data_IF_487725263138
#
_entry.id   IF_487725263138
#
_cell.length_a   1.000
_cell.length_b   1.000
_cell.length_c   1.000
_cell.angle_alpha   90.00
_cell.angle_beta   90.00
_cell.angle_gamma   90.00
#
_symmetry.space_group_name_H-M   'P 1'
#
loop_
_entity.id
_entity.type
_entity.pdbx_description
1 polymer ?
#
# COMPACT_ATOMS: atom_id res chain seq x y z
N UNK A 1 0.08 0.83 5.76
CA UNK A 1 0.22 -0.10 7.24
C UNK A 1 -1.04 1.05 7.90
N UNK A 2 -2.04 0.25 8.61
CA UNK A 2 -3.21 0.98 9.35
C UNK A 2 -1.74 0.51 10.61
N UNK A 3 -2.39 2.12 11.62
CA UNK A 3 -1.77 1.76 13.05
C UNK A 3 -2.69 0.14 14.43
N UNK A 4 -1.71 -0.45 14.38
CA UNK A 4 -2.58 -1.55 15.25
C UNK A 4 -3.57 -1.20 16.70
N UNK A 5 -3.13 0.09 16.97
CA UNK A 5 -4.05 0.26 17.58
C UNK A 5 -5.35 0.70 17.40
N UNK A 6 -5.52 1.56 16.41
CA UNK A 6 -6.48 1.64 15.41
C UNK A 6 -7.57 -0.01 15.58
N UNK A 7 -6.78 -0.58 14.26
CA UNK A 7 -6.88 -1.95 14.35
C UNK A 7 -8.00 -2.42 15.07
N UNK A 8 -7.19 -2.31 16.80
CA UNK A 8 -7.98 -3.11 18.23
C UNK A 8 -9.21 -2.21 18.41
N UNK A 9 -8.55 -0.57 18.47
CA UNK A 9 -9.86 0.05 19.03
C UNK A 9 -11.26 0.40 18.29
N UNK A 10 -10.78 -0.17 16.65
CA UNK A 10 -12.34 0.31 15.67
C UNK A 10 -12.57 -0.91 15.09
N UNK A 11 -11.77 -1.57 15.43
CA UNK A 11 -12.17 -3.51 14.82
C UNK A 11 -13.35 -3.36 13.96
N UNK A 12 -14.70 -2.73 14.17
CA UNK A 12 -15.98 -3.04 13.95
C UNK A 12 -15.92 -2.06 12.72
N UNK A 13 -15.99 -0.81 12.97
CA UNK A 13 -15.70 -0.02 12.21
C UNK A 13 -15.12 0.38 10.59
N UNK A 14 -14.23 -0.53 10.83
CA UNK A 14 -12.92 -0.75 9.89
C UNK A 14 -13.30 -2.24 9.45
N UNK A 15 -13.86 -3.27 9.99
CA UNK A 15 -14.84 -4.50 9.32
C UNK A 15 -16.14 -3.50 7.95
N UNK A 16 -16.49 -2.64 8.66
CA UNK A 16 -17.86 -2.10 7.93
C UNK A 16 -17.40 -1.71 6.40
N UNK A 17 -15.77 -0.24 7.05
CA UNK A 17 -15.63 -0.07 5.51
C UNK A 17 -15.08 -0.91 4.77
N UNK A 18 -14.15 -1.88 5.08
CA UNK A 18 -13.95 -3.23 4.24
C UNK A 18 -14.81 -3.89 3.23
N UNK A 19 -15.83 -3.94 4.37
CA UNK A 19 -17.77 -4.58 3.63
C UNK A 19 -17.67 -3.56 2.27
N UNK A 20 -17.67 -2.12 2.70
CA UNK A 20 -18.24 -0.92 1.58
C UNK A 20 -17.47 -1.11 0.73
N UNK A 21 -15.69 -1.53 1.09
CA UNK A 21 -15.32 -1.84 -0.14
C UNK A 21 -14.95 -2.84 -1.03
N UNK A 22 -15.48 -3.78 -0.14
CA UNK A 22 -15.83 -5.31 -0.94
C UNK A 22 -14.86 -6.05 -0.80
N UNK A 23 -13.94 -6.18 0.71
CA UNK A 23 -12.43 -6.87 0.21
C UNK A 23 -12.92 -7.76 2.04
N UNK A 24 -13.13 -8.46 1.69
CA UNK A 24 -12.55 -9.28 3.17
C UNK A 24 -10.83 -9.62 3.51
N UNK A 25 -11.26 -8.81 4.90
CA UNK A 25 -9.78 -8.64 5.81
C UNK A 25 -9.40 -9.17 6.56
N UNK A 26 -8.30 -9.63 6.89
CA UNK A 26 -7.87 -10.56 8.09
C UNK A 26 -8.05 -9.65 9.25
N UNK A 27 -9.00 -9.35 9.86
CA UNK A 27 -8.78 -8.25 11.18
C UNK A 27 -8.86 -8.90 12.18
N UNK A 28 -9.85 -10.01 12.25
CA UNK A 28 -10.13 -11.21 13.42
C UNK A 28 -8.66 -11.63 13.43
N UNK A 29 -7.82 -12.14 12.49
CA UNK A 29 -6.89 -12.65 12.73
C UNK A 29 -5.99 -11.98 13.14
N UNK A 30 -5.43 -10.53 12.64
CA UNK A 30 -4.82 -9.14 13.29
C UNK A 30 -4.86 -9.11 14.59
N UNK A 31 -6.41 -8.75 15.70
CA UNK A 31 -6.58 -8.36 16.89
C UNK A 31 -6.32 -9.61 17.53
N UNK A 32 -6.22 -11.13 17.15
CA UNK A 32 -5.80 -12.23 18.05
C UNK A 32 -4.41 -12.55 18.08
N UNK A 33 -4.02 -12.17 16.79
CA UNK A 33 -2.32 -12.26 16.60
C UNK A 33 -1.53 -11.27 17.95
N UNK A 34 -2.35 -9.63 17.88
CA UNK A 34 -1.76 -8.72 18.51
C UNK A 34 -2.23 -9.24 20.55
N UNK A 35 -3.39 -9.62 20.55
CA UNK A 35 -3.49 -10.29 21.90
C UNK A 35 -2.29 -11.34 22.39
N UNK A 36 -2.24 -12.18 21.14
CA UNK A 36 -1.06 -13.02 21.92
C UNK A 36 0.09 -12.69 21.92
N UNK A 37 0.56 -11.37 20.97
CA UNK A 37 1.95 -11.03 21.02
C UNK A 37 1.98 -10.28 22.23
N UNK A 38 0.94 -9.37 23.17
CA UNK A 38 0.57 -8.57 24.39
C UNK A 38 1.22 -9.50 24.96
N UNK A 39 0.12 -10.67 25.59
CA UNK A 39 0.35 -11.90 26.41
C UNK A 39 2.00 -11.94 26.51
N UNK A 40 2.47 -13.03 25.33
CA UNK A 40 4.10 -13.27 25.21
C UNK A 40 5.15 -12.24 25.59
N UNK A 41 4.67 -11.06 25.09
CA UNK A 41 5.86 -10.13 25.29
C UNK A 41 5.79 -9.59 26.80
N UNK A 42 4.61 -9.65 27.58
CA UNK A 42 4.32 -9.48 29.26
C UNK A 42 4.88 -11.16 29.79
N UNK A 43 5.00 -11.87 29.26
CA UNK A 43 5.67 -12.90 30.02
C UNK A 43 7.07 -12.78 29.60
N UNK A 44 7.27 -12.54 28.80
CA UNK A 44 9.87 -12.63 28.10
C UNK A 44 9.92 -11.38 29.22
N UNK A 45 9.28 -10.31 29.09
CA UNK A 45 9.37 -8.90 30.21
C UNK A 45 9.65 -9.52 31.60
N UNK A 46 8.72 -10.10 32.21
CA UNK A 46 8.68 -10.87 33.57
C UNK A 46 9.94 -12.17 33.38
N UNK A 47 10.39 -12.49 32.40
CA UNK A 47 10.87 -13.24 32.55
C UNK A 47 12.51 -12.63 32.56
N UNK A 48 12.64 -11.97 32.14
CA UNK A 48 14.01 -11.29 32.08
C UNK A 48 14.23 -10.18 33.22
N UNK A 49 13.20 -9.83 33.86
CA UNK A 49 13.15 -8.74 35.39
C UNK A 49 13.65 -10.48 35.85
N UNK A 50 13.13 -11.91 36.31
CA UNK A 50 13.53 -12.23 36.85
C UNK A 50 14.80 -12.88 36.85
N UNK A 51 15.18 -13.05 35.70
CA UNK A 51 16.73 -13.55 35.28
C UNK A 51 17.23 -12.44 35.58
N UNK A 52 17.30 -11.36 35.82
CA UNK A 52 18.21 -9.93 36.04
C UNK A 52 18.33 -9.93 37.85
N UNK A 53 17.36 -10.31 38.25
CA UNK A 53 17.10 -10.20 39.69
C UNK A 53 17.94 -11.70 40.03
N UNK A 54 17.75 -12.73 39.33
CA UNK A 54 18.55 -13.84 39.85
C UNK A 54 20.31 -13.85 39.70
N UNK A 55 20.66 -12.97 38.29
CA UNK A 55 22.07 -13.06 38.49
C UNK A 55 22.56 -11.89 39.28
N UNK A 56 21.81 -10.75 40.25
CA UNK A 56 22.01 -9.60 41.05
C UNK A 56 22.51 -11.07 42.60
N UNK A 57 21.54 -11.94 42.33
CA UNK A 57 21.54 -12.94 43.62
C UNK A 57 22.74 -13.51 43.36
N UNK A 58 23.16 -14.36 42.20
CA UNK A 58 24.13 -14.85 41.98
C UNK A 58 25.11 -14.45 42.37
N UNK A 59 25.36 -12.98 42.08
CA UNK A 59 26.58 -12.18 42.27
C UNK A 59 26.83 -12.11 43.56
N UNK A 60 25.63 -11.63 44.83
CA UNK A 60 26.02 -11.50 46.06
C UNK A 60 25.98 -12.56 46.67
N UNK A 61 26.15 -14.15 46.13
CA UNK A 61 25.92 -15.10 47.08
C UNK A 61 27.57 -15.45 47.28
N UNK A 62 28.25 -15.75 48.94
CA UNK A 62 29.69 -15.98 48.85
C UNK A 62 29.86 -17.75 48.70
N UNK A 63 28.38 -18.60 49.21
CA UNK A 63 28.86 -19.79 48.63
C UNK A 63 29.13 -20.53 47.26
N UNK A 64 29.81 -20.88 47.22
CA UNK A 64 30.23 -21.50 45.67
C UNK A 64 29.17 -22.38 45.46
N UNK A 65 28.81 -23.27 46.54
CA UNK A 65 27.97 -24.76 45.99
C UNK A 65 26.27 -24.13 46.14
N UNK A 66 26.30 -22.64 46.44
CA UNK A 66 24.43 -22.13 46.67
C UNK A 66 24.81 -21.55 45.13
N UNK A 67 25.90 -20.83 44.63
CA UNK A 67 26.29 -20.14 43.79
C UNK A 67 26.03 -21.03 42.66
N UNK A 68 26.54 -22.01 42.38
CA UNK A 68 26.56 -23.38 41.36
C UNK A 68 24.63 -23.92 41.06
N UNK A 69 24.40 -23.90 42.30
CA UNK A 69 22.88 -24.49 42.39
C UNK A 69 22.21 -23.29 41.25
N UNK A 70 22.33 -21.80 42.00
CA UNK A 70 21.28 -20.55 41.13
C UNK A 70 21.92 -21.04 40.13
N UNK A 71 22.78 -20.72 39.54
CA UNK A 71 23.54 -21.26 37.90
C UNK A 71 22.56 -22.09 37.51
N UNK A 72 22.48 -23.48 37.95
CA UNK A 72 22.04 -24.38 37.05
C UNK A 72 20.54 -24.34 37.23
N UNK A 73 19.72 -23.49 37.99
CA UNK A 73 18.24 -23.51 38.10
C UNK A 73 18.17 -22.19 37.06
N UNK A 74 19.23 -21.36 36.80
CA UNK A 74 19.28 -19.97 36.04
C UNK A 74 19.12 -20.53 34.14
N UNK A 75 19.60 -21.68 33.82
CA UNK A 75 20.07 -22.19 32.26
C UNK A 75 18.64 -23.17 32.35
N UNK A 76 17.62 -23.32 32.93
CA UNK A 76 16.67 -23.55 32.34
C UNK A 76 15.71 -22.50 32.16
N UNK A 77 15.73 -21.24 32.65
CA UNK A 77 15.20 -20.13 32.56
C UNK A 77 16.07 -19.56 31.16
N UNK A 78 16.73 -19.61 30.95
CA UNK A 78 17.96 -18.88 29.79
C UNK A 78 16.82 -19.65 28.75
N UNK A 79 16.99 -21.04 28.53
CA UNK A 79 16.22 -21.98 27.64
C UNK A 79 14.77 -21.54 26.89
N UNK A 80 14.24 -20.94 28.19
CA UNK A 80 12.82 -21.17 27.89
C UNK A 80 12.77 -19.65 27.94
N UNK A 81 13.27 -18.61 27.65
CA UNK A 81 13.31 -17.10 27.82
C UNK A 81 13.66 -17.24 26.17
N UNK A 82 14.72 -17.90 25.89
CA UNK A 82 15.42 -18.19 24.27
C UNK A 82 13.76 -18.46 23.08
N UNK A 83 13.11 -19.09 24.16
CA UNK A 83 12.44 -20.01 23.30
C UNK A 83 10.84 -18.98 23.08
N UNK A 84 10.52 -18.05 24.11
CA UNK A 84 9.60 -17.42 24.27
C UNK A 84 9.98 -16.30 23.25
N UNK A 85 11.14 -15.81 23.34
CA UNK A 85 11.74 -14.63 22.41
C UNK A 85 11.69 -15.02 20.92
N UNK A 86 11.74 -16.02 20.78
CA UNK A 86 11.68 -16.61 19.07
C UNK A 86 10.20 -16.85 18.37
N UNK A 87 9.29 -17.40 19.35
CA UNK A 87 7.90 -16.97 19.25
C UNK A 87 7.40 -15.72 19.00
N UNK A 88 7.92 -14.60 20.21
CA UNK A 88 7.63 -13.48 19.82
C UNK A 88 7.65 -12.89 18.49
N UNK A 89 9.09 -13.28 18.07
CA UNK A 89 9.37 -12.42 16.74
C UNK A 89 9.03 -13.09 15.41
N UNK A 90 8.66 -14.83 15.32
CA UNK A 90 7.79 -14.93 14.49
C UNK A 90 6.32 -14.37 14.40
N UNK A 91 5.71 -14.33 15.68
CA UNK A 91 4.32 -13.52 16.24
C UNK A 91 4.52 -12.11 15.66
N UNK A 92 5.51 -11.32 15.82
CA UNK A 92 5.88 -9.83 15.26
C UNK A 92 5.95 -10.19 13.66
N UNK A 93 6.62 -10.90 13.35
CA UNK A 93 6.90 -11.15 11.59
C UNK A 93 5.44 -11.48 10.96
N UNK A 94 4.64 -12.31 11.86
CA UNK A 94 3.00 -13.10 10.69
C UNK A 94 2.39 -11.82 10.87
N UNK A 95 2.29 -10.86 12.11
CA UNK A 95 1.54 -9.58 12.22
C UNK A 95 1.82 -8.48 11.33
N UNK A 96 3.17 -8.13 11.11
CA UNK A 96 3.65 -7.34 10.04
C UNK A 96 3.10 -7.73 8.64
N UNK A 97 3.17 -9.14 8.46
CA UNK A 97 2.97 -9.52 7.30
C UNK A 97 0.88 -9.12 6.58
N UNK A 98 0.24 -10.01 7.93
CA UNK A 98 -1.39 -9.46 7.57
C UNK A 98 -1.87 -8.01 7.79
N UNK A 99 -1.26 -6.78 8.45
CA UNK A 99 -0.68 -5.76 8.41
C UNK A 99 -0.91 -5.25 7.02
N UNK A 100 0.49 -5.55 6.60
CA UNK A 100 0.45 -5.31 4.99
C UNK A 100 -0.90 -5.21 3.94
N UNK A 101 -1.38 -6.42 4.25
CA UNK A 101 -2.52 -7.11 3.62
C UNK A 101 -3.80 -6.07 3.59
N UNK A 102 -3.81 -5.58 4.65
CA UNK A 102 -4.92 -4.51 4.94
C UNK A 102 -4.87 -3.00 3.88
N UNK A 103 -5.87 -2.76 3.11
CA UNK A 103 -5.92 -1.61 2.58
C UNK A 103 -6.09 -0.41 3.12
N UNK A 104 -6.11 0.48 3.08
CA UNK A 104 -6.08 1.94 3.25
C UNK A 104 -7.77 2.08 3.90
N UNK A 105 -7.92 2.93 4.73
CA UNK A 105 -9.63 3.81 5.19
C UNK A 105 -9.97 3.89 3.83
N UNK A 106 -11.22 4.37 4.23
CA UNK A 106 -12.27 4.98 2.68
C UNK A 106 -12.63 6.12 3.69
N UNK A 107 -12.08 7.44 3.07
CA UNK A 107 -12.92 8.89 3.39
C UNK A 107 -14.06 8.53 3.37
N UNK A 108 -15.24 9.50 4.35
CA UNK A 108 -16.73 9.55 4.77
C UNK A 108 -17.35 9.70 3.08
N UNK A 109 -16.52 10.74 2.25
CA UNK A 109 -17.03 11.09 1.23
C UNK A 109 -16.87 9.85 0.66
N UNK A 110 -16.30 8.82 -0.11
CA UNK A 110 -16.32 7.76 -1.01
C UNK A 110 -17.85 7.14 -0.74
N UNK A 111 -18.29 7.15 -2.16
CA UNK A 111 -19.51 6.72 -2.44
C UNK A 111 -19.43 4.98 -1.96
N UNK A 112 -20.73 4.35 -2.19
CA UNK A 112 -20.55 3.00 -2.23
C UNK A 112 -20.56 2.74 -3.30
N UNK A 113 -20.17 1.46 -3.76
CA UNK A 113 -20.31 0.46 -4.63
C UNK A 113 -18.77 -0.54 -5.25
N UNK A 114 -19.10 -0.72 -6.03
CA UNK A 114 -18.27 -1.65 -7.01
C UNK A 114 -17.75 -0.87 -8.34
N UNK A 115 -17.12 -1.59 -9.07
CA UNK A 115 -16.35 -1.19 -10.24
C UNK A 115 -17.52 -0.53 -11.50
N UNK A 116 -18.89 -0.97 -11.59
CA UNK A 116 -20.25 -0.33 -12.20
C UNK A 116 -20.73 0.63 -11.17
N UNK A 117 -20.42 0.85 -10.20
CA UNK A 117 -21.77 1.75 -9.30
C UNK A 117 -20.29 3.44 -9.32
N UNK A 118 -19.68 3.61 -9.71
CA UNK A 118 -18.51 4.89 -9.98
C UNK A 118 -18.86 5.74 -10.34
N UNK A 119 -20.07 6.95 -9.97
CA UNK A 119 -20.46 8.22 -10.26
C UNK A 119 -19.39 8.94 -10.36
N UNK A 120 -18.92 9.84 -12.10
CA UNK A 120 -18.24 10.14 -12.28
C UNK A 120 -18.94 11.87 -11.88
N UNK A 121 -18.57 12.20 -10.21
CA UNK A 121 -18.59 13.97 -9.75
C UNK A 121 -17.30 15.10 -10.87
N UNK A 122 -18.21 16.04 -11.53
CA UNK A 122 -17.07 16.88 -11.52
C UNK A 122 -17.71 18.46 -10.80
N UNK A 123 -16.32 18.54 -10.22
CA UNK A 123 -16.27 20.15 -9.98
C UNK A 123 -16.22 21.03 -10.84
N UNK A 124 -16.98 22.09 -11.51
CA UNK A 124 -16.73 22.19 -12.41
C UNK A 124 -16.04 24.25 -11.67
N UNK A 125 -15.35 24.29 -11.51
CA UNK A 125 -15.04 25.58 -11.97
C UNK A 125 -16.03 26.95 -11.68
N UNK A 126 -16.84 27.11 -10.36
CA UNK A 126 -17.78 28.23 -10.06
C UNK A 126 -19.07 27.50 -9.64
N UNK A 127 -19.43 26.48 -9.65
CA UNK A 127 -20.76 26.35 -9.12
C UNK A 127 -21.01 25.32 -8.01
N UNK A 128 -21.43 25.69 -6.77
CA UNK A 128 -21.11 25.34 -5.37
C UNK A 128 -21.93 23.28 -5.43
N UNK A 129 -22.86 22.94 -6.31
CA UNK A 129 -23.29 21.93 -6.71
C UNK A 129 -22.83 20.87 -7.45
N UNK A 130 -22.13 19.57 -6.95
CA UNK A 130 -21.48 18.58 -7.94
C UNK A 130 -22.65 18.39 -9.16
N UNK A 131 -22.00 18.18 -10.01
CA UNK A 131 -22.58 18.03 -11.33
C UNK A 131 -22.58 16.54 -11.80
N UNK A 132 -23.63 15.81 -11.60
CA UNK A 132 -23.39 14.28 -12.13
C UNK A 132 -23.10 14.79 -13.51
N UNK A 133 -22.21 13.82 -14.02
CA UNK A 133 -21.93 13.86 -15.05
C UNK A 133 -22.54 12.21 -16.00
N UNK A 134 -23.55 12.81 -16.50
CA UNK A 134 -23.91 11.63 -17.44
C UNK A 134 -22.35 10.87 -18.16
N UNK A 135 -22.59 9.87 -18.43
CA UNK A 135 -20.89 9.26 -18.76
C UNK A 135 -20.86 10.20 -19.99
N UNK A 136 -19.68 10.29 -20.19
CA UNK A 136 -18.96 11.38 -21.42
C UNK A 136 -19.68 11.20 -22.60
N UNK A 137 -20.57 12.11 -23.20
CA UNK A 137 -20.69 12.32 -24.03
C UNK A 137 -20.17 12.43 -25.29
N UNK A 138 -19.98 10.87 -25.83
CA UNK A 138 -18.95 10.78 -27.24
C UNK A 138 -18.80 12.30 -28.01
N UNK A 139 -17.40 12.49 -28.14
CA UNK A 139 -16.78 13.80 -28.22
C UNK A 139 -17.80 13.76 -30.06
N UNK A 140 -19.06 13.59 -30.21
CA UNK A 140 -19.83 14.24 -31.49
C UNK A 140 -19.79 15.84 -31.68
N UNK A 141 -18.60 16.09 -31.25
CA UNK A 141 -18.83 17.70 -31.60
C UNK A 141 -17.05 17.97 -32.29
N UNK A 142 -16.55 17.16 -33.29
CA UNK A 142 -16.35 17.42 -34.50
C UNK A 142 -17.04 18.31 -35.40
N UNK A 143 -16.93 19.31 -34.87
CA UNK A 143 -18.15 20.32 -36.18
C UNK A 143 -17.47 20.68 -37.39
N UNK A 144 -17.50 19.17 -38.21
CA UNK A 144 -17.41 19.19 -40.06
C UNK A 144 -18.95 18.51 -40.24
N UNK A 145 -19.69 19.60 -40.25
CA UNK A 145 -20.64 18.99 -40.91
C UNK A 145 -20.90 18.45 -42.34
N UNK A 146 -19.73 18.10 -42.80
CA UNK A 146 -19.40 16.96 -44.13
C UNK A 146 -18.65 15.62 -43.34
N UNK A 147 -18.34 15.18 -42.22
CA UNK A 147 -17.73 14.49 -41.48
C UNK A 147 -18.87 13.15 -42.01
N UNK A 148 -18.68 12.21 -43.01
CA UNK A 148 -19.41 10.85 -43.07
C UNK A 148 -18.71 9.90 -42.50
N UNK A 149 -17.96 9.99 -41.56
CA UNK A 149 -17.42 8.99 -41.11
C UNK A 149 -17.30 9.69 -39.37
N UNK A 150 -17.58 8.20 -38.45
CA UNK A 150 -17.47 8.68 -36.68
C UNK A 150 -16.20 8.51 -36.23
N UNK A 151 -16.21 9.35 -35.12
CA UNK A 151 -14.91 9.30 -34.42
C UNK A 151 -13.97 8.23 -34.39
N UNK A 152 -12.51 8.21 -35.33
CA UNK A 152 -11.79 6.96 -34.96
C UNK A 152 -11.02 6.90 -33.95
N UNK A 153 -10.39 5.39 -33.33
CA UNK A 153 -10.07 5.35 -32.38
C UNK A 153 -8.96 6.26 -32.34
N UNK A 154 -7.97 5.88 -31.66
CA UNK A 154 -6.54 6.30 -31.26
C UNK A 154 -5.32 5.52 -32.11
N UNK A 155 -5.79 4.24 -31.97
CA UNK A 155 -4.76 3.35 -32.28
C UNK A 155 -4.81 3.03 -34.00
N UNK A 156 -6.26 3.67 -34.58
CA UNK A 156 -6.54 3.44 -36.06
C UNK A 156 -5.46 4.87 -36.48
N UNK A 157 -5.65 5.73 -36.13
CA UNK A 157 -5.41 7.65 -36.17
C UNK A 157 -4.11 7.26 -36.16
N UNK A 158 -3.45 7.16 -35.54
CA UNK A 158 -1.63 6.80 -35.26
C UNK A 158 -1.37 5.98 -35.32
N UNK A 159 -1.64 4.77 -36.28
CA UNK A 159 -1.16 3.89 -37.55
C UNK A 159 -1.25 4.74 -38.83
N UNK A 160 -2.82 5.00 -39.17
CA UNK A 160 -3.26 5.59 -40.71
C UNK A 160 -2.38 6.68 -40.89
N UNK A 161 -1.40 7.74 -39.89
CA UNK A 161 -0.93 8.61 -39.74
C UNK A 161 1.05 8.53 -40.02
N UNK A 162 1.14 6.93 -39.84
CA UNK A 162 2.67 6.38 -39.08
C UNK A 162 3.36 6.76 -38.31
N UNK A 163 2.13 7.23 -37.26
CA UNK A 163 2.96 7.88 -35.65
C UNK A 163 2.97 7.16 -35.12
N UNK A 164 2.35 5.76 -34.70
CA UNK A 164 2.42 4.53 -33.66
C UNK A 164 2.25 3.41 -34.59
N UNK A 165 3.71 2.34 -33.92
CA UNK A 165 4.37 1.54 -34.87
C UNK A 165 4.06 0.61 -33.62
N UNK A 166 2.98 -0.41 -33.46
CA UNK A 166 2.55 -1.89 -33.01
C UNK A 166 3.15 -2.80 -33.29
N UNK A 167 3.70 -3.10 -34.39
CA UNK A 167 4.35 -4.18 -35.20
C UNK A 167 5.71 -4.04 -34.57
N UNK A 168 6.26 -3.15 -35.07
CA UNK A 168 7.61 -2.91 -34.43
C UNK A 168 7.72 -2.64 -32.88
N UNK A 169 6.76 -2.22 -32.40
CA UNK A 169 6.50 -2.57 -30.84
C UNK A 169 6.80 -3.86 -30.48
N UNK A 170 5.46 -4.49 -31.11
CA UNK A 170 5.53 -6.16 -30.47
C UNK A 170 6.87 -6.47 -30.75
N UNK A 171 7.58 -6.35 -31.72
CA UNK A 171 8.90 -7.10 -32.37
C UNK A 171 9.93 -7.38 -31.10
N UNK A 172 9.85 -6.03 -30.56
CA UNK A 172 11.24 -5.16 -29.59
C UNK A 172 10.45 -5.95 -28.17
N UNK A 173 9.71 -5.77 -27.83
CA UNK A 173 9.11 -6.07 -26.48
C UNK A 173 7.86 -6.69 -26.35
N UNK A 174 7.39 -6.88 -27.14
CA UNK A 174 6.30 -8.36 -26.74
C UNK A 174 5.14 -7.36 -26.97
N UNK A 175 3.75 -8.05 -26.57
CA UNK A 175 2.64 -7.52 -26.92
C UNK A 175 2.51 -6.00 -25.49
N UNK A 176 1.50 -5.36 -25.60
CA UNK A 176 1.44 -3.89 -25.10
C UNK A 176 2.01 -3.38 -25.31
N UNK A 177 3.62 -3.02 -26.25
CA UNK A 177 4.17 -2.21 -26.47
C UNK A 177 4.13 -1.47 -27.86
N UNK A 178 4.61 -0.57 -28.15
CA UNK A 178 4.39 0.37 -29.38
C UNK A 178 6.09 1.38 -29.76
N UNK A 179 6.16 1.46 -31.12
CA UNK A 179 7.38 2.61 -30.96
C UNK A 179 6.25 3.99 -31.47
N UNK A 180 6.61 5.29 -30.99
CA UNK A 180 6.43 6.62 -31.43
C UNK A 180 6.74 7.06 -32.46
N UNK A 181 6.37 7.42 -33.60
CA UNK A 181 7.48 7.92 -34.46
C UNK A 181 6.97 9.88 -34.38
N UNK A 182 8.45 10.25 -35.33
CA UNK A 182 7.81 12.30 -36.00
C UNK A 182 7.24 12.93 -34.74
N UNK A 183 6.38 13.21 -35.12
CA UNK A 183 5.08 14.11 -34.10
C UNK A 183 4.62 13.36 -33.13
N UNK A 184 4.31 12.16 -32.97
CA UNK A 184 3.96 11.76 -31.88
C UNK A 184 5.14 11.19 -30.49
N UNK A 185 6.03 11.30 -30.98
CA UNK A 185 7.66 11.13 -30.04
C UNK A 185 7.46 12.44 -29.86
N UNK A 186 7.82 13.34 -30.76
CA UNK A 186 7.43 15.30 -30.39
C UNK A 186 5.92 15.38 -29.35
N UNK A 187 5.43 14.93 -29.88
CA UNK A 187 3.99 15.49 -28.98
C UNK A 187 4.36 14.93 -27.21
N UNK A 188 4.55 13.74 -27.14
CA UNK A 188 5.08 12.98 -25.93
C UNK A 188 5.88 13.69 -24.99
N UNK A 189 6.92 14.19 -25.48
CA UNK A 189 8.16 14.88 -24.85
C UNK A 189 7.48 16.55 -24.49
N UNK A 190 6.79 16.90 -25.26
CA UNK A 190 5.86 18.50 -25.12
C UNK A 190 5.52 18.12 -23.90
N UNK A 191 4.23 16.96 -24.11
CA UNK A 191 3.06 16.81 -23.18
C UNK A 191 3.85 16.99 -21.48
N UNK A 192 4.97 15.95 -21.34
CA UNK A 192 5.88 15.87 -19.75
C UNK A 192 6.50 17.05 -20.13
N UNK A 193 7.00 17.92 -20.82
CA UNK A 193 7.43 19.13 -20.24
C UNK A 193 6.77 19.80 -20.36
N UNK A 194 5.63 20.49 -20.60
CA UNK A 194 4.31 21.04 -20.43
C UNK A 194 4.01 21.11 -18.92
N UNK A 195 3.69 19.65 -18.43
CA UNK A 195 3.07 19.33 -16.90
C UNK A 195 4.14 19.83 -16.16
N UNK A 196 5.48 19.27 -16.33
CA UNK A 196 6.74 19.65 -15.59
C UNK A 196 6.48 21.47 -15.08
N UNK A 197 6.27 22.15 -16.44
CA UNK A 197 6.25 23.11 -16.30
C UNK A 197 4.95 24.10 -15.43
N UNK A 198 3.39 23.57 -15.57
CA UNK A 198 2.65 23.63 -15.29
C UNK A 198 2.75 23.75 -13.85
N UNK A 199 3.19 22.37 -12.97
CA UNK A 199 3.19 21.94 -11.87
C UNK A 199 4.34 23.20 -11.17
N UNK A 200 5.39 23.05 -11.90
CA UNK A 200 6.48 24.22 -11.10
C UNK A 200 5.84 25.42 -10.89
N UNK A 201 5.14 26.11 -11.57
CA UNK A 201 4.89 27.21 -11.56
C UNK A 201 3.54 27.27 -10.33
N UNK A 202 2.67 26.29 -10.20
CA UNK A 202 2.00 25.71 -9.02
C UNK A 202 2.23 25.58 -7.28
N UNK A 203 4.32 25.86 -7.45
CA UNK A 203 5.07 25.60 -6.18
C UNK A 203 5.34 24.11 -5.94
N UNK A 204 5.23 22.72 -6.72
CA UNK A 204 5.66 21.86 -7.20
C UNK A 204 7.03 21.92 -7.45
N UNK A 205 7.93 21.07 -6.52
CA UNK A 205 9.69 20.89 -6.26
C UNK A 205 9.69 19.84 -7.33
N UNK A 206 10.28 19.99 -8.62
CA UNK A 206 11.07 18.76 -9.58
C UNK A 206 11.55 17.93 -9.23
N UNK A 207 11.80 16.79 -9.32
CA UNK A 207 12.31 15.87 -8.64
C UNK A 207 12.68 14.20 -10.04
N UNK A 208 14.17 13.99 -10.23
CA UNK A 208 14.21 13.14 -11.38
C UNK A 208 15.21 11.81 -10.54
N UNK A 209 14.29 11.04 -10.45
CA UNK A 209 14.15 9.95 -9.54
C UNK A 209 14.23 8.37 -10.03
N UNK A 210 15.39 7.37 -9.54
CA UNK A 210 15.30 6.33 -10.35
C UNK A 210 14.16 5.40 -10.87
N UNK A 211 13.82 4.64 -12.18
CA UNK A 211 12.99 3.20 -12.37
C UNK A 211 13.04 2.51 -11.82
N UNK A 212 14.29 1.92 -11.09
CA UNK A 212 14.64 0.67 -10.61
C UNK A 212 15.01 1.12 -9.06
N UNK A 213 13.69 0.37 -8.53
CA UNK A 213 14.22 0.55 -7.21
C UNK A 213 14.39 -0.83 -6.18
N UNK A 214 14.30 -0.70 -4.37
CA UNK A 214 14.72 -1.48 -3.59
C UNK A 214 13.41 -2.11 -3.07
N UNK A 215 12.84 -3.28 -2.84
CA UNK A 215 12.14 -3.48 -2.22
C UNK A 215 11.82 -2.68 -0.64
N UNK A 216 12.82 -2.53 -0.54
CA UNK A 216 12.60 -1.66 0.94
C UNK A 216 12.55 -0.22 0.71
#
# INVERSE_FOLDING_TARGET
MLPIRAIREQTEELRAVFARRGVDAPLDAIVELDRSRRELLTEVESMRASRNEAGRQIGATRDPAERQRLIDEQRAVADRLDGLEERLREQEAELRTLSLELPNTLHDDVQDGGEDAGEVILEGVGTPEPSRVEPPVAVVEAADPEATEGPRPHWEIGEALGLIDFERGAKISGSRFYVLRGQAARLQRALIAWMLDLHRERGFDEVYVPFVVKEE
#
